data_IF_186235285633
#
_entry.id   IF_186235285633
#
_cell.length_a   1.000
_cell.length_b   1.000
_cell.length_c   1.000
_cell.angle_alpha   90.00
_cell.angle_beta   90.00
_cell.angle_gamma   90.00
#
_symmetry.space_group_name_H-M   'P 1'
#
loop_
_entity.id
_entity.type
_entity.pdbx_description
1 polymer ?
#
# COMPACT_ATOMS: atom_id res chain seq x y z
N UNK A 1 -21.71 -12.70 -41.51
CA UNK A 1 -22.09 -13.22 -40.45
C UNK A 1 -20.65 -13.30 -39.35
N UNK A 2 -20.36 -12.34 -38.97
CA UNK A 2 -18.82 -12.24 -38.60
C UNK A 2 -18.76 -10.96 -37.94
N UNK A 3 -19.21 -9.75 -38.07
CA UNK A 3 -19.24 -9.02 -37.40
C UNK A 3 -19.55 -8.52 -35.82
N UNK A 4 -20.46 -9.24 -35.18
CA UNK A 4 -20.76 -9.33 -34.01
C UNK A 4 -20.11 -10.24 -33.08
N UNK A 5 -18.87 -11.08 -33.73
CA UNK A 5 -18.03 -11.71 -32.43
C UNK A 5 -17.01 -11.35 -32.00
N UNK A 6 -16.99 -9.81 -32.89
CA UNK A 6 -15.11 -8.84 -32.31
C UNK A 6 -15.55 -8.06 -31.28
N UNK A 7 -16.98 -8.19 -31.16
CA UNK A 7 -17.30 -7.06 -29.47
C UNK A 7 -17.32 -7.76 -28.29
N UNK A 8 -17.12 -9.37 -28.30
CA UNK A 8 -17.22 -10.16 -27.49
C UNK A 8 -15.64 -10.59 -26.36
N UNK A 9 -15.10 -9.90 -27.34
CA UNK A 9 -13.44 -9.92 -26.70
C UNK A 9 -13.00 -8.94 -26.11
N UNK A 10 -12.59 -8.69 -25.14
CA UNK A 10 -12.76 -6.97 -24.31
C UNK A 10 -10.74 -7.03 -24.60
N UNK A 11 -10.19 -6.58 -25.58
CA UNK A 11 -8.89 -5.96 -26.42
C UNK A 11 -8.65 -6.02 -24.58
N UNK A 12 -7.73 -6.84 -24.43
CA UNK A 12 -6.02 -6.32 -23.44
C UNK A 12 -5.57 -5.25 -23.55
N UNK A 13 -6.04 -4.24 -22.97
CA UNK A 13 -5.17 -3.14 -22.96
C UNK A 13 -3.79 -3.40 -21.95
N UNK A 14 -2.65 -3.32 -22.25
CA UNK A 14 -1.09 -3.07 -21.52
C UNK A 14 -1.49 -3.01 -20.63
N UNK A 15 -2.31 -2.33 -19.57
CA UNK A 15 -2.27 -1.49 -18.46
C UNK A 15 -3.43 -2.60 -17.62
N UNK A 16 -4.52 -3.28 -18.07
CA UNK A 16 -5.36 -3.99 -17.44
C UNK A 16 -4.60 -5.64 -17.43
N UNK A 17 -3.68 -5.59 -18.09
CA UNK A 17 -2.63 -7.24 -18.16
C UNK A 17 -1.78 -6.94 -17.04
N UNK A 18 -1.17 -5.94 -16.84
CA UNK A 18 -0.20 -5.39 -15.97
C UNK A 18 -1.50 -5.83 -14.59
N UNK A 19 -1.85 -4.82 -14.12
CA UNK A 19 -2.95 -5.19 -13.15
C UNK A 19 -3.67 -6.73 -13.10
N UNK A 20 -3.82 -7.23 -13.69
CA UNK A 20 -4.40 -8.76 -13.32
C UNK A 20 -3.40 -9.50 -13.16
N UNK A 21 -1.57 -9.13 -13.59
CA UNK A 21 -1.19 -10.19 -13.27
C UNK A 21 -0.41 -9.91 -11.85
N UNK A 22 -0.46 -8.73 -11.77
CA UNK A 22 -0.10 -8.04 -10.28
C UNK A 22 -0.43 -8.93 -8.77
N UNK A 23 -1.23 -9.42 -8.81
CA UNK A 23 -2.15 -9.94 -7.80
C UNK A 23 -1.00 -11.40 -7.54
N UNK A 24 -1.41 -12.07 -8.91
CA UNK A 24 -0.63 -13.10 -8.92
C UNK A 24 1.07 -13.03 -8.79
N UNK A 25 1.47 -12.44 -9.97
CA UNK A 25 3.28 -12.32 -9.93
C UNK A 25 3.55 -11.92 -8.23
N UNK A 26 2.50 -11.32 -7.26
CA UNK A 26 3.35 -10.52 -5.88
C UNK A 26 3.17 -12.01 -4.81
N UNK A 27 1.90 -12.58 -5.10
CA UNK A 27 1.62 -13.67 -4.34
C UNK A 27 3.17 -14.87 -4.75
N UNK A 28 3.43 -14.77 -6.07
CA UNK A 28 4.59 -15.55 -6.00
C UNK A 28 5.97 -15.33 -5.68
N UNK A 29 5.84 -13.70 -5.62
CA UNK A 29 7.12 -12.90 -5.48
C UNK A 29 7.47 -12.85 -3.79
N UNK A 30 6.50 -13.64 -3.19
CA UNK A 30 6.36 -13.43 -1.40
C UNK A 30 7.02 -13.99 -1.29
N UNK A 31 7.09 -15.41 -1.40
CA UNK A 31 7.94 -16.59 -1.37
C UNK A 31 9.43 -16.58 -1.25
N UNK A 32 10.43 -16.98 -0.39
CA UNK A 32 10.08 -16.91 0.88
C UNK A 32 9.96 -15.81 1.66
N UNK A 33 8.72 -15.48 2.83
CA UNK A 33 8.72 -14.55 4.03
C UNK A 33 10.44 -14.61 4.58
N UNK A 34 11.17 -14.20 4.08
CA UNK A 34 12.68 -13.75 5.38
C UNK A 34 11.78 -12.79 6.54
N UNK A 35 11.27 -13.54 7.61
CA UNK A 35 11.09 -13.46 8.77
C UNK A 35 12.35 -12.80 9.12
N UNK A 36 13.23 -12.11 8.83
CA UNK A 36 13.99 -11.54 9.86
C UNK A 36 13.66 -10.39 10.62
N UNK A 37 13.13 -10.73 11.83
CA UNK A 37 13.23 -8.92 12.43
C UNK A 37 14.00 -8.08 12.73
N UNK A 38 13.98 -7.17 11.88
CA UNK A 38 14.74 -5.87 11.13
C UNK A 38 14.36 -4.90 12.41
N UNK A 39 15.20 -5.01 13.67
CA UNK A 39 14.95 -3.72 14.73
C UNK A 39 15.43 -2.81 14.17
N UNK A 40 14.22 -1.29 13.05
CA UNK A 40 14.75 -0.13 12.93
C UNK A 40 14.95 1.08 13.96
N UNK A 41 15.93 1.03 14.27
CA UNK A 41 16.09 2.95 15.64
C UNK A 41 15.19 3.57 14.92
N UNK A 42 15.03 4.34 16.20
CA UNK A 42 14.40 5.60 15.86
C UNK A 42 15.39 7.09 16.16
N UNK A 43 16.32 7.16 15.95
CA UNK A 43 17.11 8.46 15.83
C UNK A 43 17.09 8.69 14.81
N UNK A 44 16.46 10.52 14.81
CA UNK A 44 15.97 11.19 13.88
C UNK A 44 14.73 10.98 13.33
N UNK A 45 13.69 10.04 13.88
CA UNK A 45 12.43 10.11 14.16
C UNK A 45 11.34 10.15 15.33
N UNK A 46 10.89 11.06 15.11
CA UNK A 46 9.54 10.69 16.47
C UNK A 46 8.33 9.47 15.93
N UNK A 47 8.91 8.85 16.62
CA UNK A 47 7.62 7.35 16.46
C UNK A 47 6.91 7.03 17.52
N UNK A 48 5.59 6.39 17.64
CA UNK A 48 4.85 6.23 18.93
C UNK A 48 3.49 6.39 18.44
N UNK A 49 2.91 5.99 19.26
CA UNK A 49 0.94 6.22 19.02
C UNK A 49 1.03 7.65 19.74
N UNK A 50 -0.33 7.89 18.54
CA UNK A 50 -1.10 9.41 18.72
C UNK A 50 -2.23 8.77 18.76
N UNK A 51 -3.02 9.53 19.56
CA UNK A 51 -4.65 9.91 19.22
C UNK A 51 -5.12 10.51 18.12
N UNK A 52 -5.73 10.66 17.67
CA UNK A 52 -6.48 11.50 16.94
C UNK A 52 -7.79 11.33 17.27
N UNK A 53 -8.23 12.82 17.12
CA UNK A 53 -9.70 12.64 17.52
C UNK A 53 -10.17 12.61 16.35
N UNK A 54 -11.28 12.17 16.47
CA UNK A 54 -12.47 11.79 15.59
C UNK A 54 -13.64 12.27 16.18
N UNK A 55 -15.31 12.23 15.67
CA UNK A 55 -16.48 13.17 16.41
C UNK A 55 -17.12 12.01 17.04
N UNK A 56 -16.87 10.70 17.29
CA UNK A 56 -17.52 10.03 18.29
C UNK A 56 -16.49 9.63 19.23
N UNK A 57 -15.26 10.35 19.36
CA UNK A 57 -13.79 9.70 20.23
C UNK A 57 -12.19 10.03 19.83
N UNK A 58 -11.60 9.56 20.31
CA UNK A 58 -10.10 9.47 20.16
C UNK A 58 -9.77 7.97 19.08
N UNK A 59 -9.29 8.20 18.16
CA UNK A 59 -8.85 6.57 17.46
C UNK A 59 -7.16 6.71 17.91
N UNK A 60 -6.97 5.66 18.43
CA UNK A 60 -5.52 5.10 18.45
C UNK A 60 -4.75 5.17 17.07
N UNK A 61 -3.62 5.48 16.64
CA UNK A 61 -2.82 5.10 15.72
C UNK A 61 -1.39 5.34 16.16
N UNK A 62 -0.24 4.10 14.79
CA UNK A 62 0.98 4.47 14.75
C UNK A 62 1.27 5.64 14.23
N UNK A 63 2.23 6.78 14.87
CA UNK A 63 2.81 7.73 14.00
C UNK A 63 4.38 7.74 13.82
N UNK A 64 4.97 7.72 12.41
CA UNK A 64 6.49 7.80 12.58
C UNK A 64 6.94 8.88 11.45
N UNK A 65 7.43 9.68 11.68
CA UNK A 65 7.87 11.26 11.05
C UNK A 65 9.03 12.01 11.52
N UNK A 66 9.78 12.30 10.86
CA UNK A 66 11.19 13.22 11.07
C UNK A 66 10.78 13.73 11.86
N UNK A 67 11.96 14.15 13.00
CA UNK A 67 11.86 14.89 14.14
C UNK A 67 11.99 16.57 14.09
N UNK A 68 12.54 16.77 12.52
CA UNK A 68 12.24 18.20 12.61
C UNK A 68 11.87 18.68 10.95
N UNK A 69 11.09 20.31 10.44
CA UNK A 69 10.80 20.41 9.59
C UNK A 69 9.34 19.82 9.54
N UNK A 70 8.23 20.25 8.70
CA UNK A 70 6.93 20.51 8.67
C UNK A 70 6.62 20.16 7.36
N UNK A 71 4.78 19.89 6.70
CA UNK A 71 4.31 19.64 5.71
C UNK A 71 5.03 18.28 5.03
N UNK A 72 5.28 17.12 5.73
CA UNK A 72 5.73 15.69 5.10
C UNK A 72 4.80 15.44 4.45
N UNK A 73 5.09 14.55 3.30
CA UNK A 73 4.16 13.35 2.48
C UNK A 73 3.50 12.17 3.64
N UNK A 74 2.38 12.49 3.72
CA UNK A 74 2.06 10.80 3.98
C UNK A 74 1.29 9.79 3.47
N UNK A 75 1.84 8.65 4.26
CA UNK A 75 1.45 7.58 3.92
C UNK A 75 0.88 6.73 4.92
N UNK A 76 -0.47 6.77 4.33
CA UNK A 76 -1.23 6.18 5.56
C UNK A 76 -1.44 4.42 5.40
N UNK A 77 -1.46 3.79 5.90
CA UNK A 77 -1.40 2.18 5.83
C UNK A 77 -3.16 2.10 6.78
N UNK A 78 -3.08 0.82 6.34
CA UNK A 78 -4.70 0.24 7.15
C UNK A 78 -4.59 -1.34 7.03
#
# INVERSE_FOLDING_TARGET
MNEDLTRMTPELTRREFVVTSLAAGFAMAVRPVSAQTITTDASGIVAGEVKIPVGDGDMPAYRAMPAKGESFPVAVVV
#
